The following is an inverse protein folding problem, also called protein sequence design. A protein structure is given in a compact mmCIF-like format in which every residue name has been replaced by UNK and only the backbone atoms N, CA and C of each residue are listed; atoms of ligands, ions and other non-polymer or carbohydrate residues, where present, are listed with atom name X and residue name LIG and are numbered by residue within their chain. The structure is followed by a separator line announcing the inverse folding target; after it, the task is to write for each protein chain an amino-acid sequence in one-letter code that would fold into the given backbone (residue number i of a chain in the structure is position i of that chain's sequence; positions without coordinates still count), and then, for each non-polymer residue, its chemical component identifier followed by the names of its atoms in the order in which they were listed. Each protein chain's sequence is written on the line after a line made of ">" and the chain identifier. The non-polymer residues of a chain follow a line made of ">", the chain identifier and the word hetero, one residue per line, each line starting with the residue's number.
data_IF_291245354883
#
_entry.id   IF_291245354883
#
_cell.length_a   1.000
_cell.length_b   1.000
_cell.length_c   1.000
_cell.angle_alpha   90.00
_cell.angle_beta   90.00
_cell.angle_gamma   90.00
#
_symmetry.space_group_name_H-M   'P 1'
#
loop_
_entity.id
_entity.type
_entity.pdbx_description
1 polymer ?
#
# COMPACT_ATOMS: atom_id res chain seq x y z
N UNK A 1 27.10 19.36 14.84
CA UNK A 1 26.05 19.07 15.26
C UNK A 1 25.81 20.10 17.11
N UNK A 2 24.94 19.77 17.61
CA UNK A 2 24.47 20.58 18.59
C UNK A 2 23.82 19.38 19.13
N UNK A 3 23.40 19.57 20.81
CA UNK A 3 22.86 18.80 21.84
C UNK A 3 22.34 19.58 23.19
N UNK A 4 21.58 19.24 23.53
CA UNK A 4 21.02 19.71 24.94
C UNK A 4 21.58 18.42 26.18
N UNK A 5 21.59 17.43 25.56
CA UNK A 5 22.15 16.04 26.95
C UNK A 5 23.90 16.78 26.98
N UNK A 6 24.02 16.43 28.41
CA UNK A 6 25.10 17.36 29.26
C UNK A 6 26.15 16.19 29.65
N UNK A 7 25.45 15.26 29.67
CA UNK A 7 25.96 13.38 30.43
C UNK A 7 26.87 12.69 29.38
N UNK A 8 26.06 12.42 28.71
CA UNK A 8 26.42 11.26 27.54
C UNK A 8 27.71 11.79 26.65
N UNK A 9 29.09 11.23 26.53
CA UNK A 9 29.90 11.08 25.91
C UNK A 9 29.86 11.87 24.48
N UNK A 10 30.66 12.26 24.11
CA UNK A 10 30.84 12.71 22.74
C UNK A 10 30.60 11.77 21.83
N UNK A 11 31.30 10.38 22.29
CA UNK A 11 31.34 9.52 20.93
C UNK A 11 29.56 8.90 21.01
N UNK A 12 29.54 8.80 22.04
CA UNK A 12 27.73 7.85 22.38
C UNK A 12 26.58 9.33 21.28
N UNK A 13 27.02 10.27 21.25
CA UNK A 13 25.78 11.14 20.65
C UNK A 13 26.68 11.37 19.28
N UNK A 14 27.34 11.27 18.75
CA UNK A 14 27.77 10.92 17.24
C UNK A 14 27.70 9.27 16.96
N UNK A 15 27.24 8.25 17.82
CA UNK A 15 26.49 6.82 17.45
C UNK A 15 25.41 7.40 17.09
N UNK A 16 24.66 7.94 18.29
CA UNK A 16 23.08 7.99 18.30
C UNK A 16 22.71 8.68 17.23
N UNK A 17 23.19 9.79 16.87
CA UNK A 17 23.11 10.90 15.59
C UNK A 17 23.25 9.61 14.28
N UNK A 18 24.67 8.60 13.94
CA UNK A 18 24.39 8.26 13.02
C UNK A 18 23.23 7.18 12.47
N UNK A 19 22.42 6.90 13.61
CA UNK A 19 21.30 6.36 13.64
C UNK A 19 20.22 7.56 12.96
N UNK A 20 19.94 8.16 12.95
CA UNK A 20 18.99 9.52 12.01
C UNK A 20 19.07 9.01 10.67
N UNK A 21 19.38 7.97 10.00
CA UNK A 21 20.13 7.68 8.35
C UNK A 21 18.92 6.36 8.06
N UNK A 22 18.09 5.82 9.94
CA UNK A 22 17.68 4.72 9.28
C UNK A 22 16.04 5.61 8.56
N UNK A 23 15.98 7.18 9.39
CA UNK A 23 14.94 7.48 8.68
C UNK A 23 14.56 8.06 7.08
N UNK A 24 15.71 7.90 6.93
CA UNK A 24 15.75 7.99 4.75
C UNK A 24 15.43 6.57 4.48
N UNK A 25 16.26 5.66 5.01
CA UNK A 25 16.15 4.17 4.54
C UNK A 25 14.81 3.86 4.75
N UNK A 26 13.97 3.92 5.64
CA UNK A 26 12.23 3.80 6.28
C UNK A 26 11.61 4.21 4.80
N UNK A 27 11.64 5.58 4.30
CA UNK A 27 10.86 6.83 3.51
C UNK A 27 11.35 5.80 2.06
N UNK A 28 12.69 5.17 1.78
CA UNK A 28 12.84 4.68 0.41
C UNK A 28 12.32 3.53 0.61
N UNK A 29 12.63 2.73 1.25
CA UNK A 29 11.84 1.42 1.32
C UNK A 29 10.30 1.48 1.48
N UNK A 30 9.50 2.17 2.07
CA UNK A 30 8.12 2.54 1.82
C UNK A 30 7.88 3.09 0.66
N UNK A 31 8.41 4.31 0.15
CA UNK A 31 8.55 3.98 -1.59
C UNK A 31 7.93 3.23 -2.66
N UNK A 32 9.23 2.16 -2.20
CA UNK A 32 9.57 0.99 -3.40
C UNK A 32 8.91 -0.11 -2.61
N UNK A 33 8.75 -0.81 -1.50
CA UNK A 33 8.23 -1.82 -1.37
C UNK A 33 6.41 -1.51 -1.41
N UNK A 34 6.18 -0.63 -0.48
CA UNK A 34 4.71 -0.44 0.40
C UNK A 34 4.11 0.42 -0.57
N UNK A 35 4.67 1.16 -1.67
CA UNK A 35 3.89 1.89 -2.79
C UNK A 35 3.74 2.88 -2.41
N UNK A 36 4.01 3.71 -1.59
CA UNK A 36 3.73 5.15 -0.72
C UNK A 36 3.87 6.22 -1.20
N UNK A 37 2.88 7.03 -2.08
CA UNK A 37 3.21 7.90 -2.98
C UNK A 37 2.94 7.10 -4.44
N UNK A 38 2.35 6.23 -4.61
CA UNK A 38 1.83 5.85 -5.77
C UNK A 38 0.69 5.29 -5.74
N UNK A 39 0.35 4.93 -4.87
CA UNK A 39 -1.47 4.65 -4.57
C UNK A 39 -2.47 6.19 -5.48
N UNK A 40 -2.85 4.75 -6.16
CA UNK A 40 -4.00 5.59 -7.61
C UNK A 40 -5.42 6.07 -6.58
N UNK A 41 -5.60 6.85 -5.86
CA UNK A 41 -6.20 7.80 -4.98
C UNK A 41 -6.89 8.39 -5.24
N UNK A 42 -8.31 8.85 -5.68
CA UNK A 42 -9.09 9.83 -6.85
C UNK A 42 -9.72 11.27 -5.75
N UNK A 43 -9.20 11.17 -4.50
CA UNK A 43 -9.33 12.43 -3.83
C UNK A 43 -8.01 12.90 -2.94
N UNK A 44 -7.93 14.00 -2.88
CA UNK A 44 -7.22 14.08 -1.99
C UNK A 44 -7.18 13.61 -0.43
N UNK A 45 -8.40 13.77 -0.07
CA UNK A 45 -8.42 12.92 1.29
C UNK A 45 -8.14 11.42 1.54
N UNK A 46 -8.45 10.33 0.35
CA UNK A 46 -7.66 9.49 0.55
C UNK A 46 -6.30 9.21 0.33
N UNK A 47 -5.56 9.94 -0.33
CA UNK A 47 -4.30 10.32 0.01
C UNK A 47 -3.67 10.09 1.36
N UNK A 48 -4.10 11.55 1.95
CA UNK A 48 -4.11 11.88 3.00
C UNK A 48 -4.03 10.47 3.90
N UNK A 49 -5.04 9.45 3.93
CA UNK A 49 -5.07 8.45 4.78
C UNK A 49 -4.40 7.32 4.39
N UNK A 50 -4.16 6.70 2.83
CA UNK A 50 -3.48 6.26 2.64
C UNK A 50 -1.86 6.12 2.82
N UNK A 51 -1.06 7.48 3.00
CA UNK A 51 0.49 7.41 3.36
C UNK A 51 0.72 6.95 4.66
N UNK A 52 -0.01 7.71 5.67
CA UNK A 52 -0.03 7.07 7.10
C UNK A 52 -0.13 5.33 7.55
N UNK A 53 -1.23 4.83 6.54
CA UNK A 53 -1.16 3.84 6.48
C UNK A 53 -0.06 3.17 6.03
N UNK A 54 0.48 3.11 4.75
CA UNK A 54 1.58 2.46 4.08
C UNK A 54 2.62 2.58 5.03
N UNK A 55 3.43 3.59 5.75
CA UNK A 55 4.17 3.93 6.41
C UNK A 55 4.07 2.56 7.91
N UNK A 56 2.94 2.76 8.59
CA UNK A 56 2.53 2.05 9.01
C UNK A 56 2.63 0.49 9.07
N UNK A 57 2.41 -0.09 7.87
CA UNK A 57 2.16 -0.81 7.20
C UNK A 57 3.78 -1.78 7.48
N UNK A 58 4.57 -0.81 6.83
CA UNK A 58 6.08 -0.76 6.32
C UNK A 58 6.67 -0.80 7.92
N UNK A 59 6.33 -0.12 8.78
CA UNK A 59 7.13 0.02 10.28
C UNK A 59 6.76 -1.76 11.02
N UNK A 60 5.52 -2.48 10.80
CA UNK A 60 5.04 -3.73 11.10
C UNK A 60 6.11 -5.10 10.30
N UNK A 61 5.90 -4.91 8.94
CA UNK A 61 6.73 -5.73 8.11
C UNK A 61 8.58 -5.74 8.64
N UNK A 62 9.11 -4.58 8.53
CA UNK A 62 9.90 -4.28 9.32
C UNK A 62 10.70 -4.56 10.55
N UNK A 63 9.72 -4.76 11.50
CA UNK A 63 9.60 -5.17 12.63
C UNK A 63 9.78 -7.07 12.45
N UNK A 64 8.68 -7.56 11.72
CA UNK A 64 8.76 -8.85 11.32
C UNK A 64 10.29 -9.19 10.91
N UNK A 65 11.08 -8.77 9.76
CA UNK A 65 12.17 -8.86 9.33
C UNK A 65 12.69 -8.80 10.26
N UNK A 66 13.03 -7.86 11.03
CA UNK A 66 14.20 -7.95 12.21
C UNK A 66 13.79 -9.00 13.54
N UNK A 67 12.75 -9.34 13.63
CA UNK A 67 12.72 -9.85 14.87
C UNK A 67 13.11 -11.76 14.49
N UNK A 68 14.22 -12.28 15.24
CA UNK A 68 14.34 -13.59 14.74
C UNK A 68 13.47 -14.17 15.13
N UNK A 69 12.91 -15.13 14.51
CA UNK A 69 11.96 -16.18 14.66
C UNK A 69 12.19 -17.08 15.83
N UNK A 70 10.95 -16.77 16.93
CA UNK A 70 10.82 -17.89 17.99
C UNK A 70 11.30 -18.66 17.84
N UNK A 71 12.29 -19.56 18.30
CA UNK A 71 12.38 -21.11 18.17
C UNK A 71 11.14 -21.95 18.26
N UNK A 72 10.66 -21.89 17.31
CA UNK A 72 9.27 -22.85 17.61
C UNK A 72 8.03 -22.54 16.84
N UNK A 73 8.09 -22.20 15.77
CA UNK A 73 6.88 -21.75 14.81
C UNK A 73 7.02 -21.64 13.36
N UNK A 74 7.80 -22.82 13.02
CA UNK A 74 6.85 -23.14 11.38
C UNK A 74 6.04 -23.18 11.03
N UNK A 75 5.24 -22.38 11.31
CA UNK A 75 3.72 -22.46 10.26
C UNK A 75 4.15 -22.22 8.94
N UNK A 76 4.35 -23.36 8.22
CA UNK A 76 4.16 -23.64 7.06
C UNK A 76 3.13 -23.06 6.29
N UNK A 77 2.92 -21.61 6.34
CA UNK A 77 1.91 -21.06 5.54
C UNK A 77 2.20 -21.81 4.08
N UNK A 78 1.96 -22.83 3.78
CA UNK A 78 1.76 -23.25 2.18
C UNK A 78 0.76 -22.06 1.87
N UNK A 79 0.65 -21.22 1.19
CA UNK A 79 -0.11 -20.12 0.44
C UNK A 79 -0.61 -21.59 -0.27
N UNK A 80 -0.92 -21.79 -0.75
CA UNK A 80 -1.54 -22.43 -2.03
C UNK A 80 -2.09 -21.47 -2.65
N UNK A 81 -1.13 -21.43 -3.69
CA UNK A 81 -1.30 -20.70 -5.35
C UNK A 81 -2.14 -21.33 -6.20
N UNK A 82 -3.73 -20.42 -6.05
CA UNK A 82 -4.73 -21.01 -6.27
C UNK A 82 -4.73 -20.26 -8.03
N UNK A 83 -3.69 -20.89 -8.70
CA UNK A 83 -3.59 -20.11 -10.17
C UNK A 83 -4.88 -21.02 -10.55
N UNK A 84 -5.62 -20.33 -10.30
CA UNK A 84 -6.97 -21.17 -11.12
C UNK A 84 -6.99 -19.66 -11.91
N UNK A 85 -6.56 -19.29 -13.15
CA UNK A 85 -7.11 -18.36 -13.83
C UNK A 85 -8.83 -19.27 -14.25
N UNK A 86 -9.86 -18.05 -13.66
CA UNK A 86 -11.06 -18.43 -14.59
C UNK A 86 -10.96 -18.25 -16.13
N UNK A 87 -10.98 -18.71 -16.67
CA UNK A 87 -11.38 -18.82 -18.02
C UNK A 87 -12.72 -17.94 -18.24
N UNK A 88 -12.99 -16.99 -18.02
CA UNK A 88 -14.27 -15.82 -18.36
C UNK A 88 -14.80 -16.43 -19.43
N UNK A 89 -15.37 -17.74 -19.72
CA UNK A 89 -16.22 -17.85 -20.71
C UNK A 89 -17.16 -16.45 -21.29
N UNK A 90 -16.57 -15.93 -22.39
CA UNK A 90 -17.31 -14.75 -22.54
C UNK A 90 -19.16 -15.42 -22.98
N UNK A 91 -19.61 -14.93 -22.08
CA UNK A 91 -21.18 -15.22 -21.96
C UNK A 91 -21.77 -14.07 -22.95
N UNK A 92 -21.33 -14.20 -24.81
CA UNK A 92 -22.30 -13.46 -25.38
C UNK A 92 -23.77 -12.99 -25.04
N UNK A 93 -24.34 -12.62 -24.22
CA UNK A 93 -25.78 -12.19 -23.96
C UNK A 93 -26.07 -11.05 -25.09
N UNK A 94 -25.93 -11.43 -26.26
CA UNK A 94 -26.37 -10.33 -27.25
C UNK A 94 -27.99 -10.26 -26.64
N UNK A 95 -28.16 -8.41 -26.17
CA UNK A 95 -29.39 -8.11 -25.36
C UNK A 95 -30.49 -7.85 -26.98
N UNK A 96 -30.77 -8.38 -27.32
CA UNK A 96 -32.09 -8.34 -28.63
C UNK A 96 -32.13 -6.85 -28.49
N UNK A 97 -31.82 -6.28 -30.03
CA UNK A 97 -32.51 -4.67 -30.05
C UNK A 97 -33.59 -4.12 -29.78
N UNK A 98 -33.69 -3.11 -28.85
CA UNK A 98 -35.00 -2.26 -28.36
C UNK A 98 -35.55 -2.04 -30.07
N UNK A 99 -36.48 -2.61 -29.64
CA UNK A 99 -37.30 -1.67 -31.27
C UNK A 99 -37.43 -0.42 -31.53
N UNK A 100 -37.61 0.48 -32.36
CA UNK A 100 -37.38 1.59 -32.30
C UNK A 100 -38.39 2.52 -32.22
N UNK A 101 -38.00 3.51 -30.75
CA UNK A 101 -39.23 4.11 -30.07
C UNK A 101 -39.69 5.20 -31.35
N UNK A 102 -41.09 5.33 -31.38
CA UNK A 102 -41.56 6.11 -32.32
C UNK A 102 -41.47 7.50 -32.23
N UNK A 103 -41.31 8.36 -33.14
CA UNK A 103 -41.49 9.45 -32.83
C UNK A 103 -42.71 10.22 -32.35
N UNK A 104 -42.85 10.96 -31.29
CA UNK A 104 -43.96 11.46 -31.40
C UNK A 104 -44.38 13.22 -31.75
N UNK A 105 -45.81 12.12 -33.01
CA UNK A 105 -46.03 13.04 -33.66
C UNK A 105 -46.80 14.52 -33.29
N UNK A 106 -45.90 15.49 -32.99
CA UNK A 106 -46.93 16.87 -33.15
C UNK A 106 -47.47 17.61 -33.54
N UNK A 107 -48.82 16.96 -32.85
CA UNK A 107 -50.27 17.92 -33.15
C UNK A 107 -50.34 18.95 -33.08
N UNK A 108 -49.79 19.89 -33.60
CA UNK A 108 -49.78 21.38 -33.89
C UNK A 108 -51.24 22.01 -35.15
N UNK A 109 -52.07 22.41 -34.31
CA UNK A 109 -53.37 23.50 -35.08
C UNK A 109 -53.80 22.47 -36.69
#
# INVERSE_FOLDING_TARGET
>A
MVTTDLTTPATAIVKRYAGRWAIEVTFAAAKNTTGVGEARNRTPRAVERTVPFGLYTQSIVTWLATTPPSCGTAVTTRLVHHQATPVLTRHGRQTPARPHRRPISARIA
#
